data_IF_193858258036
#
_entry.id   IF_193858258036
#
_cell.length_a   1.000
_cell.length_b   1.000
_cell.length_c   1.000
_cell.angle_alpha   90.00
_cell.angle_beta   90.00
_cell.angle_gamma   90.00
#
_symmetry.space_group_name_H-M   'P 1'
#
loop_
_entity.id
_entity.type
_entity.pdbx_description
1 polymer ?
#
# COMPACT_ATOMS: atom_id res chain seq x y z
N UNK A 1 18.16 2.63 4.58
CA UNK A 1 18.06 4.27 3.27
C UNK A 1 18.96 4.63 3.88
N UNK A 2 19.49 5.00 4.93
CA UNK A 2 21.16 5.71 5.43
C UNK A 2 22.08 5.42 4.43
N UNK A 3 22.60 4.34 3.95
CA UNK A 3 23.57 4.16 3.12
C UNK A 3 23.22 5.23 1.82
N UNK A 4 22.13 4.66 1.25
CA UNK A 4 22.08 5.33 0.19
C UNK A 4 21.88 6.95 0.11
N UNK A 5 21.00 7.50 0.88
CA UNK A 5 21.24 9.06 1.52
C UNK A 5 22.63 9.86 1.49
N UNK A 6 23.30 8.97 2.30
CA UNK A 6 24.42 9.44 2.55
C UNK A 6 25.41 9.53 1.45
N UNK A 7 25.41 8.34 0.63
CA UNK A 7 26.27 8.27 -0.32
C UNK A 7 26.00 8.98 -1.75
N UNK A 8 24.44 9.21 -2.28
CA UNK A 8 24.35 8.89 -3.70
C UNK A 8 22.93 9.97 -3.63
N UNK A 9 22.02 9.84 -2.70
CA UNK A 9 21.08 11.26 -2.57
C UNK A 9 20.46 11.36 -0.95
N UNK A 10 21.19 12.66 -0.70
CA UNK A 10 20.66 13.16 0.16
C UNK A 10 19.63 13.41 0.34
N UNK A 11 18.68 13.70 -0.24
CA UNK A 11 17.28 13.82 -0.41
C UNK A 11 16.17 12.53 -0.50
N UNK A 12 16.50 11.35 -0.48
CA UNK A 12 16.08 10.74 -0.27
C UNK A 12 15.19 10.26 0.96
N UNK A 13 14.05 10.07 1.15
CA UNK A 13 13.19 10.02 2.10
C UNK A 13 12.21 9.02 2.26
N UNK A 14 11.59 8.33 3.46
CA UNK A 14 10.48 7.63 3.19
C UNK A 14 9.13 8.09 2.90
N UNK A 15 8.46 8.17 2.14
CA UNK A 15 7.45 9.19 1.99
C UNK A 15 6.58 8.14 2.19
N UNK A 16 6.28 7.00 2.40
CA UNK A 16 5.09 6.23 3.53
C UNK A 16 5.12 5.13 3.12
N UNK A 17 4.28 4.10 4.14
CA UNK A 17 3.95 2.50 3.93
C UNK A 17 2.83 2.23 3.82
N UNK A 18 2.75 1.31 3.01
CA UNK A 18 1.36 1.43 2.34
C UNK A 18 1.58 -0.51 2.79
N UNK A 19 0.56 -0.74 3.73
CA UNK A 19 -0.18 -2.01 3.96
C UNK A 19 -0.89 -2.85 2.82
N UNK A 20 -0.61 -3.94 2.11
CA UNK A 20 -0.74 -4.53 0.94
C UNK A 20 -0.56 -6.33 1.22
N UNK A 21 -1.49 -6.67 0.52
CA UNK A 21 -2.30 -7.92 0.40
C UNK A 21 -2.94 -8.85 1.92
N UNK A 22 -3.00 -7.21 2.78
CA UNK A 22 -3.49 -7.54 4.11
C UNK A 22 -4.84 -8.57 4.44
N UNK A 23 -4.87 -9.69 5.30
CA UNK A 23 -5.81 -10.53 5.81
C UNK A 23 -6.62 -10.09 6.90
N UNK A 24 -7.43 -9.82 7.14
CA UNK A 24 -7.99 -9.20 8.42
C UNK A 24 -8.14 -10.66 9.36
N UNK A 25 -8.53 -11.81 8.52
CA UNK A 25 -8.44 -13.14 9.37
C UNK A 25 -7.20 -13.64 9.85
N UNK A 26 -6.06 -12.94 9.92
CA UNK A 26 -4.98 -13.76 10.23
C UNK A 26 -4.60 -12.82 11.22
N UNK A 27 -3.94 -13.28 12.28
CA UNK A 27 -3.47 -12.52 13.07
C UNK A 27 -2.45 -12.27 13.12
N UNK A 28 -1.34 -13.11 12.27
CA UNK A 28 -0.62 -12.20 11.89
C UNK A 28 -0.30 -11.04 10.90
N UNK A 29 -1.51 -10.83 9.46
CA UNK A 29 -1.36 -9.44 9.70
C UNK A 29 -1.83 -8.70 10.46
N UNK A 30 -2.47 -8.57 11.03
CA UNK A 30 -3.02 -7.82 12.41
C UNK A 30 -1.42 -7.80 13.21
N UNK A 31 -0.89 -8.35 13.43
CA UNK A 31 -0.22 -8.12 14.59
C UNK A 31 1.21 -7.26 13.72
N UNK A 32 1.39 -7.55 12.62
CA UNK A 32 2.68 -6.91 11.41
C UNK A 32 2.13 -5.85 10.89
N UNK A 33 0.88 -5.43 11.37
CA UNK A 33 -0.14 -4.08 10.49
C UNK A 33 0.15 -3.35 12.20
N UNK A 34 0.12 -3.73 13.19
CA UNK A 34 -0.08 -3.24 14.20
C UNK A 34 1.37 -2.18 14.90
N UNK A 35 2.83 -3.49 14.60
CA UNK A 35 3.96 -2.96 14.49
C UNK A 35 4.44 -2.19 13.21
N UNK A 36 4.02 -2.05 12.24
CA UNK A 36 4.06 -0.77 11.32
C UNK A 36 3.49 0.55 11.75
N UNK A 37 2.70 0.19 12.07
CA UNK A 37 1.66 1.70 12.49
C UNK A 37 2.28 2.37 14.05
N UNK A 38 2.97 1.13 14.86
CA UNK A 38 3.78 1.64 15.58
C UNK A 38 5.40 2.24 15.61
N UNK A 39 5.99 1.46 14.65
CA UNK A 39 7.42 1.94 13.82
C UNK A 39 7.64 3.16 12.93
N UNK A 40 6.36 2.63 12.59
CA UNK A 40 6.14 4.34 11.02
C UNK A 40 5.61 5.53 11.57
N UNK A 41 4.59 5.71 12.52
CA UNK A 41 3.36 6.07 12.70
C UNK A 41 2.70 6.94 11.61
N UNK A 42 2.66 8.29 11.86
CA UNK A 42 1.85 8.79 10.32
C UNK A 42 2.33 8.62 8.87
N UNK A 43 3.64 7.59 9.15
CA UNK A 43 4.34 7.32 7.45
C UNK A 43 3.45 6.18 6.97
N UNK A 44 2.35 5.25 7.40
CA UNK A 44 1.92 4.44 7.18
C UNK A 44 0.25 5.02 6.74
N UNK A 45 -0.24 4.57 5.59
CA UNK A 45 -1.10 4.64 4.81
C UNK A 45 -2.24 4.57 5.52
N UNK A 46 -3.27 4.91 6.04
CA UNK A 46 -4.36 4.94 6.40
C UNK A 46 -5.32 3.60 5.85
N UNK A 47 -4.73 3.88 4.68
CA UNK A 47 -5.71 3.07 3.68
C UNK A 47 -4.74 1.46 3.45
N UNK A 48 -5.92 0.62 3.37
CA UNK A 48 -4.96 -1.08 4.04
C UNK A 48 -5.08 -1.65 1.90
N UNK A 49 -4.78 -2.15 1.74
CA UNK A 49 -5.04 -2.46 0.28
C UNK A 49 -5.23 -4.58 0.39
N UNK A 50 -6.32 -5.04 0.68
CA UNK A 50 -6.50 -6.43 0.91
C UNK A 50 -5.83 -7.57 0.11
N UNK A 51 -5.95 -8.70 0.58
CA UNK A 51 -5.88 -9.72 -0.23
C UNK A 51 -7.51 -9.62 -1.43
N UNK A 52 -6.96 -9.94 -2.77
CA UNK A 52 -8.56 -9.83 -3.23
C UNK A 52 -7.85 -10.52 -4.29
N UNK A 53 -8.78 -11.87 -4.73
CA UNK A 53 -8.60 -12.70 -5.92
C UNK A 53 -8.42 -12.14 -7.54
N UNK A 54 -9.42 -11.34 -7.61
CA UNK A 54 -9.62 -10.14 -9.03
C UNK A 54 -8.15 -9.31 -8.83
N UNK A 55 -7.49 -8.78 -8.38
CA UNK A 55 -6.35 -8.01 -7.84
C UNK A 55 -5.44 -8.96 -8.77
N UNK A 56 -4.98 -10.54 -8.08
CA UNK A 56 -4.64 -11.44 -8.24
C UNK A 56 -4.59 -11.93 -10.04
N UNK A 57 -5.99 -12.06 -10.44
CA UNK A 57 -6.09 -11.96 -11.74
C UNK A 57 -5.32 -11.18 -12.92
N UNK A 58 -5.85 -10.00 -12.34
CA UNK A 58 -5.51 -8.79 -12.99
C UNK A 58 -4.08 -8.65 -14.06
N UNK A 59 -3.25 -9.24 -13.79
CA UNK A 59 -1.92 -9.30 -13.82
C UNK A 59 -1.72 -10.40 -14.92
N UNK A 60 -2.63 -11.46 -14.87
CA UNK A 60 -2.28 -12.87 -16.03
C UNK A 60 -3.33 -11.99 -17.26
N UNK A 61 -4.02 -11.32 -17.10
CA UNK A 61 -4.97 -11.17 -18.14
C UNK A 61 -3.89 -9.71 -18.81
N UNK A 62 -3.30 -9.13 -18.75
CA UNK A 62 -2.18 -8.13 -18.71
C UNK A 62 -2.96 -6.60 -19.04
N UNK A 63 -3.65 -6.26 -17.76
CA UNK A 63 -4.78 -5.18 -17.41
C UNK A 63 -4.71 -4.64 -16.31
N UNK A 64 -4.57 -3.34 -15.58
CA UNK A 64 -4.64 -2.80 -14.86
C UNK A 64 -5.80 -3.31 -13.95
N UNK A 65 -5.98 -3.27 -12.26
CA UNK A 65 -6.95 -3.80 -11.74
C UNK A 65 -8.55 -2.75 -12.32
N UNK A 66 -8.47 -1.34 -12.44
CA UNK A 66 -9.57 -0.65 -13.17
C UNK A 66 -10.05 -1.32 -14.22
N UNK A 67 -8.91 -1.65 -15.15
CA UNK A 67 -9.65 -1.97 -16.47
C UNK A 67 -10.63 -3.20 -16.48
N UNK A 68 -10.33 -4.52 -15.40
CA UNK A 68 -10.13 -5.87 -15.26
C UNK A 68 -11.25 -5.91 -14.60
N UNK A 69 -11.70 -5.12 -13.36
CA UNK A 69 -12.96 -5.45 -12.13
C UNK A 69 -12.43 -4.16 -11.41
N UNK A 70 -12.99 -2.94 -12.10
CA UNK A 70 -13.59 -1.41 -10.95
C UNK A 70 -14.11 -1.61 -9.67
N UNK A 71 -15.09 -2.41 -9.96
CA UNK A 71 -15.94 -2.84 -8.99
C UNK A 71 -15.23 -3.75 -7.63
N UNK A 72 -14.60 -4.39 -7.43
CA UNK A 72 -13.85 -5.16 -6.51
C UNK A 72 -13.45 -4.64 -5.09
N UNK A 73 -13.05 -4.84 -4.19
CA UNK A 73 -12.40 -4.39 -3.45
C UNK A 73 -11.03 -3.93 -3.80
N UNK A 74 -10.23 -4.72 -4.26
CA UNK A 74 -9.44 -3.92 -4.52
C UNK A 74 -8.86 -2.97 -5.36
N UNK A 75 -9.68 -3.02 -6.36
CA UNK A 75 -9.98 -1.55 -6.99
C UNK A 75 -10.12 -0.49 -6.40
N UNK A 76 -11.05 -0.31 -5.38
CA UNK A 76 -11.80 0.54 -4.44
C UNK A 76 -10.77 0.68 -3.91
N UNK A 77 -10.00 -0.20 -3.15
CA UNK A 77 -8.80 0.19 -2.12
C UNK A 77 -7.27 0.90 -2.73
N UNK A 78 -7.16 0.29 -4.31
CA UNK A 78 -6.36 1.63 -4.73
C UNK A 78 -6.46 2.80 -4.93
N UNK A 79 -7.89 3.07 -5.16
CA UNK A 79 -8.18 4.28 -5.69
C UNK A 79 -8.21 4.94 -4.55
N UNK A 80 -8.63 4.26 -3.52
CA UNK A 80 -8.26 5.33 -1.45
C UNK A 80 -6.72 5.71 -1.40
N UNK A 81 -6.25 4.67 -1.58
CA UNK A 81 -4.72 4.76 -1.52
C UNK A 81 -4.46 6.10 -2.33
N UNK A 82 -4.35 6.03 -3.86
CA UNK A 82 -4.16 6.82 -4.63
C UNK A 82 -5.04 8.44 -4.16
N UNK A 83 -6.31 8.60 -3.85
CA UNK A 83 -6.18 9.99 -3.12
C UNK A 83 -5.79 10.59 -1.89
N UNK A 84 -5.30 9.56 -0.78
CA UNK A 84 -4.54 9.22 0.05
C UNK A 84 -2.99 9.49 -0.46
N UNK A 85 -2.73 9.30 -1.03
CA UNK A 85 -0.90 9.58 -1.70
C UNK A 85 -1.16 11.38 -2.09
N UNK A 86 -2.74 11.48 -2.78
CA UNK A 86 -2.59 13.19 -3.47
C UNK A 86 -2.56 13.89 -2.50
N UNK A 87 -3.31 13.31 -1.26
CA UNK A 87 -3.65 14.49 -0.40
C UNK A 87 -2.40 14.68 0.53
N UNK A 88 -1.27 13.52 0.81
CA UNK A 88 -0.12 13.63 1.26
C UNK A 88 0.78 14.61 0.83
N UNK A 89 0.65 14.31 -0.30
CA UNK A 89 1.52 15.63 -1.47
C UNK A 89 1.31 16.78 -1.79
N UNK A 90 0.59 17.13 -1.52
CA UNK A 90 0.07 18.79 -1.36
C UNK A 90 0.32 19.49 -0.15
#
# INVERSE_FOLDING_TARGET
VELVRAGVNPRLAINGVLLTMYDDRTNLSRDVANEAKNFFEEKVYRTIVPRNVRLAEAPSYGMPIFQWDIACRGAKAYLAVAQEFLQRAA
#
